data_IF_492567683139
#
_entry.id   IF_492567683139
#
_cell.length_a   1.000
_cell.length_b   1.000
_cell.length_c   1.000
_cell.angle_alpha   90.00
_cell.angle_beta   90.00
_cell.angle_gamma   90.00
#
_symmetry.space_group_name_H-M   'P 1'
#
loop_
_entity.id
_entity.type
_entity.pdbx_description
1 polymer ?
#
# COMPACT_ATOMS: atom_id res chain seq x y z
N UNK A 1 6.96 -17.38 -11.96
CA UNK A 1 8.01 -17.39 -10.55
C UNK A 1 7.54 -17.87 -9.77
N UNK A 2 8.22 -18.06 -8.78
CA UNK A 2 8.24 -19.22 -7.30
C UNK A 2 7.24 -18.49 -6.23
N UNK A 3 5.88 -17.84 -6.03
CA UNK A 3 5.43 -17.68 -4.90
C UNK A 3 6.39 -17.78 -3.81
N UNK A 4 7.21 -16.35 -3.02
CA UNK A 4 7.66 -16.12 -2.00
C UNK A 4 6.69 -16.14 -0.59
N UNK A 5 6.69 -17.35 0.07
CA UNK A 5 6.00 -17.66 1.29
C UNK A 5 6.74 -16.46 2.31
N UNK A 6 6.10 -16.07 2.92
CA UNK A 6 6.04 -15.19 4.32
C UNK A 6 6.27 -16.52 5.11
N UNK A 7 7.80 -16.17 5.60
CA UNK A 7 8.45 -17.04 7.16
C UNK A 7 8.06 -15.40 7.71
N UNK A 8 8.08 -15.20 8.91
CA UNK A 8 8.23 -14.69 10.18
C UNK A 8 9.57 -15.19 10.80
N UNK A 9 10.48 -15.07 11.36
CA UNK A 9 10.90 -15.34 12.55
C UNK A 9 10.91 -13.66 13.17
N UNK A 10 10.61 -13.86 14.36
CA UNK A 10 10.88 -12.94 15.22
C UNK A 10 11.94 -12.55 16.25
N UNK A 11 12.53 -12.15 15.82
CA UNK A 11 14.23 -11.32 16.50
C UNK A 11 14.08 -9.82 16.65
N UNK A 12 13.31 -9.39 18.32
CA UNK A 12 13.53 -8.20 18.80
C UNK A 12 15.12 -7.87 19.16
N UNK A 13 15.15 -6.84 18.44
CA UNK A 13 16.83 -6.18 19.20
C UNK A 13 16.33 -4.45 19.31
N UNK A 14 15.99 -4.75 20.37
CA UNK A 14 15.03 -3.21 20.47
C UNK A 14 17.11 -2.00 20.54
N UNK A 15 16.94 -1.23 20.02
CA UNK A 15 18.16 -0.12 19.78
C UNK A 15 17.55 1.16 19.85
N UNK A 16 16.53 2.10 20.81
CA UNK A 16 16.26 3.22 21.14
C UNK A 16 16.84 3.97 20.29
N UNK A 17 17.14 4.86 18.86
CA UNK A 17 17.53 5.98 18.34
C UNK A 17 16.50 6.91 18.94
N UNK A 18 17.06 8.02 19.36
CA UNK A 18 16.17 9.25 19.59
C UNK A 18 15.81 10.27 18.23
N UNK A 19 13.99 9.93 18.30
CA UNK A 19 13.64 10.96 16.84
C UNK A 19 13.94 12.34 16.34
N UNK A 20 14.62 12.68 16.03
CA UNK A 20 14.72 13.56 15.39
C UNK A 20 14.42 13.62 13.93
N UNK A 21 13.51 14.84 13.71
CA UNK A 21 12.90 15.31 12.55
C UNK A 21 14.10 15.14 11.52
N UNK A 22 14.09 14.10 10.66
CA UNK A 22 15.13 14.41 9.76
C UNK A 22 14.65 15.18 8.12
N UNK A 23 15.72 16.45 7.99
CA UNK A 23 15.01 16.99 6.65
C UNK A 23 16.01 16.01 5.32
N UNK A 24 14.80 16.50 4.11
CA UNK A 24 15.44 15.72 3.27
C UNK A 24 15.28 17.15 2.22
N UNK A 25 16.58 17.28 1.56
CA UNK A 25 16.49 18.22 0.20
C UNK A 25 16.52 17.98 -0.90
N UNK A 26 15.49 18.52 -1.46
CA UNK A 26 15.08 18.00 -2.89
C UNK A 26 15.41 19.27 -3.80
N UNK A 27 16.03 19.09 -5.03
CA UNK A 27 16.79 19.84 -6.04
C UNK A 27 16.83 19.09 -7.70
N UNK A 28 16.53 19.93 -8.44
CA UNK A 28 17.35 19.30 -10.12
C UNK A 28 18.67 19.63 -10.03
N UNK A 29 18.86 18.50 -10.91
CA UNK A 29 20.51 18.68 -11.42
C UNK A 29 20.31 19.74 -12.80
N UNK A 30 21.88 20.13 -13.65
CA UNK A 30 21.18 20.61 -14.89
C UNK A 30 20.68 19.77 -16.18
N UNK A 31 20.74 19.01 -15.95
CA UNK A 31 19.74 18.24 -16.47
C UNK A 31 18.25 17.59 -16.68
N UNK A 32 17.64 18.98 -15.61
CA UNK A 32 16.34 19.08 -14.72
C UNK A 32 16.08 17.98 -14.36
N UNK A 33 16.53 16.84 -13.91
CA UNK A 33 16.67 15.38 -12.98
C UNK A 33 16.26 16.05 -11.64
N UNK A 34 15.92 15.26 -11.05
CA UNK A 34 15.22 15.75 -9.29
C UNK A 34 16.47 14.77 -8.76
N UNK A 35 17.00 15.19 -7.47
CA UNK A 35 18.04 14.58 -6.71
C UNK A 35 17.01 15.03 -5.27
N UNK A 36 17.57 13.60 -4.54
CA UNK A 36 16.91 14.29 -3.20
C UNK A 36 18.15 13.76 -2.11
N UNK A 37 18.55 14.75 -1.36
CA UNK A 37 19.88 14.22 0.08
C UNK A 37 19.24 14.68 0.98
N UNK A 38 19.87 13.61 2.29
CA UNK A 38 20.11 14.28 3.38
C UNK A 38 20.92 15.40 4.01
N UNK A 39 21.63 15.76 2.95
CA UNK A 39 22.54 17.47 3.09
C UNK A 39 22.24 18.26 2.15
N UNK A 40 22.12 19.39 2.64
CA UNK A 40 21.52 20.64 1.83
C UNK A 40 22.50 20.57 0.30
N UNK A 41 22.28 20.97 -1.07
CA UNK A 41 23.07 20.71 -2.03
C UNK A 41 23.62 21.56 -1.98
N UNK A 42 25.20 21.98 -2.03
CA UNK A 42 25.90 23.04 -1.97
C UNK A 42 25.54 24.00 -2.97
N UNK A 43 25.02 24.15 -4.10
CA UNK A 43 24.48 25.09 -5.27
C UNK A 43 22.98 24.68 -6.39
N UNK A 44 22.94 25.61 -6.17
CA UNK A 44 21.27 24.99 -7.18
C UNK A 44 19.89 25.39 -5.84
N UNK A 45 18.68 25.71 -7.02
CA UNK A 45 17.65 26.33 -6.02
C UNK A 45 17.30 24.79 -5.45
N UNK A 46 16.86 24.48 -3.73
CA UNK A 46 16.33 23.38 -3.33
C UNK A 46 15.70 24.19 -2.54
N UNK A 47 14.34 22.68 -2.03
CA UNK A 47 13.38 22.91 -1.29
C UNK A 47 13.52 21.83 -0.10
N UNK A 48 13.58 22.22 1.18
CA UNK A 48 13.33 21.35 2.41
C UNK A 48 12.22 20.74 2.56
N UNK A 49 12.16 19.68 2.72
CA UNK A 49 11.29 18.65 3.13
C UNK A 49 11.44 18.02 4.89
N UNK A 50 10.59 18.65 5.80
CA UNK A 50 10.82 18.31 6.90
C UNK A 50 9.53 17.30 7.08
N UNK A 51 10.30 16.24 7.46
CA UNK A 51 9.73 14.55 7.95
C UNK A 51 9.55 14.71 9.62
N UNK A 52 8.08 14.61 9.48
CA UNK A 52 7.16 14.46 10.88
C UNK A 52 7.41 12.63 11.83
N UNK A 53 8.28 12.71 12.47
CA UNK A 53 8.55 11.58 13.01
C UNK A 53 7.84 10.39 13.68
N UNK A 54 6.55 11.19 13.46
CA UNK A 54 5.33 9.56 13.77
C UNK A 54 5.46 8.69 13.45
N UNK A 55 6.21 7.11 14.31
CA UNK A 55 6.44 6.03 13.96
C UNK A 55 4.88 5.91 14.01
N UNK A 56 3.59 6.25 12.96
CA UNK A 56 2.56 5.45 13.13
C UNK A 56 2.28 4.28 12.26
N UNK A 57 3.09 3.29 12.87
CA UNK A 57 3.08 1.88 11.92
C UNK A 57 1.73 1.61 12.39
N UNK A 58 1.05 0.94 11.64
CA UNK A 58 -0.34 -0.16 11.88
C UNK A 58 0.34 -1.52 11.76
N UNK A 59 0.09 -2.20 13.15
CA UNK A 59 0.50 -3.33 13.23
C UNK A 59 -0.54 -4.77 11.94
N UNK A 60 -0.01 -5.33 11.97
CA UNK A 60 -0.12 -6.46 10.70
C UNK A 60 -1.25 -7.49 11.27
N UNK A 61 -2.19 -8.00 10.48
CA UNK A 61 -2.97 -8.66 10.79
C UNK A 61 -2.27 -10.22 11.16
N UNK A 62 -2.30 -10.82 11.93
CA UNK A 62 -1.75 -12.03 12.38
C UNK A 62 -2.79 -13.11 13.19
N UNK A 63 -2.50 -14.23 13.03
CA UNK A 63 -3.08 -15.67 13.84
C UNK A 63 -2.09 -15.81 14.80
N UNK A 64 -2.59 -16.16 16.27
CA UNK A 64 -1.53 -16.54 17.30
C UNK A 64 -2.06 -17.80 17.46
N UNK A 65 -1.75 -18.35 18.59
CA UNK A 65 -2.48 -20.03 19.03
C UNK A 65 -1.57 -20.27 20.66
N UNK A 66 -2.86 -20.65 20.97
CA UNK A 66 -1.98 -21.80 22.18
C UNK A 66 -2.76 -22.97 22.46
N UNK A 67 -2.48 -23.74 23.52
CA UNK A 67 -3.34 -25.08 23.60
C UNK A 67 -3.51 -25.65 24.92
N UNK A 68 -5.10 -25.31 25.12
CA UNK A 68 -5.83 -25.85 26.65
C UNK A 68 -6.62 -27.11 26.43
N UNK A 69 -6.43 -28.27 27.33
CA UNK A 69 -7.06 -29.58 27.03
C UNK A 69 -7.02 -29.92 25.65
N UNK A 70 -5.71 -30.12 25.48
CA UNK A 70 -6.01 -30.93 23.87
C UNK A 70 -6.57 -30.36 23.08
N UNK A 71 -6.90 -28.89 22.67
CA UNK A 71 -7.44 -27.93 21.69
C UNK A 71 -6.68 -27.03 21.37
N UNK A 72 -6.50 -26.61 20.45
CA UNK A 72 -5.67 -25.65 19.94
C UNK A 72 -6.89 -24.46 19.40
N UNK A 73 -6.62 -23.05 20.70
CA UNK A 73 -7.37 -22.13 20.47
C UNK A 73 -6.34 -21.21 19.52
N UNK A 74 -6.60 -20.97 18.13
CA UNK A 74 -6.39 -19.78 17.19
C UNK A 74 -6.64 -18.31 17.37
N UNK A 75 -6.19 -17.18 17.51
CA UNK A 75 -6.75 -15.96 17.98
C UNK A 75 -6.59 -15.18 16.55
N UNK A 76 -6.99 -15.01 15.56
CA UNK A 76 -6.80 -13.42 14.29
C UNK A 76 -7.40 -12.58 15.14
N UNK A 77 -5.99 -11.49 15.15
CA UNK A 77 -6.35 -10.04 14.94
C UNK A 77 -6.20 -9.41 14.01
N UNK A 78 -7.29 -9.09 13.76
CA UNK A 78 -7.23 -7.55 12.27
C UNK A 78 -7.34 -5.93 13.17
N UNK A 79 -6.00 -5.32 13.36
CA UNK A 79 -6.22 -4.23 13.80
C UNK A 79 -6.35 -3.12 12.33
N UNK A 80 -6.29 -3.41 11.15
CA UNK A 80 -7.01 -2.77 10.22
C UNK A 80 -8.17 -1.92 10.22
N UNK A 81 -8.36 -0.96 9.11
CA UNK A 81 -9.75 -0.39 9.30
C UNK A 81 -11.05 -0.79 8.70
N UNK A 82 -10.72 -1.91 8.35
CA UNK A 82 -11.35 -2.84 7.11
C UNK A 82 -11.48 -4.27 7.10
N UNK A 83 -12.38 -4.89 6.94
CA UNK A 83 -12.12 -6.70 6.99
C UNK A 83 -10.58 -6.88 6.38
N UNK A 84 -10.60 -8.15 6.79
CA UNK A 84 -9.68 -8.74 6.38
C UNK A 84 -9.84 -10.30 6.08
N UNK A 85 -9.70 -11.32 5.36
CA UNK A 85 -9.35 -12.47 5.32
C UNK A 85 -8.23 -13.44 5.31
N UNK A 86 -7.98 -13.96 5.84
CA UNK A 86 -7.07 -14.36 6.70
C UNK A 86 -7.79 -16.04 5.91
N UNK A 87 -6.27 -16.96 5.35
CA UNK A 87 -6.36 -17.70 4.54
C UNK A 87 -5.55 -19.24 5.61
N UNK A 88 -6.21 -19.75 6.09
CA UNK A 88 -5.68 -21.01 7.32
C UNK A 88 -5.23 -22.42 6.48
N UNK A 89 -4.12 -22.59 6.79
CA UNK A 89 -3.34 -24.27 6.25
C UNK A 89 -3.37 -24.77 7.05
N UNK A 90 -4.01 -25.64 7.56
CA UNK A 90 -4.10 -26.79 8.99
C UNK A 90 -3.59 -28.15 8.30
N UNK A 91 -1.85 -28.53 9.32
CA UNK A 91 -1.36 -29.33 8.99
C UNK A 91 -2.37 -30.47 10.82
N UNK A 92 -2.87 -31.50 9.97
CA UNK A 92 -3.64 -32.47 10.83
C UNK A 92 -3.18 -33.70 10.52
N UNK A 93 -2.05 -34.81 10.96
CA UNK A 93 -1.68 -35.92 10.31
C UNK A 93 -1.24 -36.50 9.14
N UNK A 94 -0.75 -35.33 8.90
CA UNK A 94 0.03 -35.50 7.29
C UNK A 94 -0.91 -34.56 6.16
N UNK A 95 -2.33 -34.56 6.49
CA UNK A 95 -2.79 -33.78 5.68
C UNK A 95 -3.17 -32.33 5.89
N UNK A 96 -3.05 -31.52 4.69
CA UNK A 96 -3.47 -30.18 4.58
C UNK A 96 -5.00 -29.80 4.52
N UNK A 97 -5.43 -29.14 5.40
CA UNK A 97 -7.09 -28.54 5.23
C UNK A 97 -6.98 -27.16 4.84
N UNK A 98 -7.65 -26.78 4.13
CA UNK A 98 -7.76 -25.14 3.93
C UNK A 98 -9.14 -24.75 4.31
N UNK A 99 -8.74 -23.56 4.78
CA UNK A 99 -9.82 -22.95 5.71
C UNK A 99 -9.75 -21.20 5.69
N UNK A 100 -11.10 -20.34 5.38
CA UNK A 100 -10.94 -19.40 5.53
C UNK A 100 -11.51 -18.47 6.33
N UNK A 101 -11.25 -17.43 6.73
CA UNK A 101 -12.01 -16.59 7.91
C UNK A 101 -11.67 -14.92 7.50
N UNK A 102 -13.19 -14.18 7.79
CA UNK A 102 -13.13 -13.32 7.30
C UNK A 102 -13.32 -12.33 8.99
N UNK A 103 -12.07 -11.30 8.89
CA UNK A 103 -12.51 -10.80 10.58
C UNK A 103 -12.43 -9.61 10.02
N UNK A 104 -13.37 -8.61 10.79
CA UNK A 104 -13.97 -7.40 10.93
C UNK A 104 -13.05 -6.14 11.07
N UNK A 105 -13.46 -5.35 11.05
CA UNK A 105 -12.45 -3.79 11.00
C UNK A 105 -12.17 -3.64 12.49
N UNK A 106 -11.11 -3.72 13.21
CA UNK A 106 -10.51 -3.75 14.72
C UNK A 106 -10.62 -4.59 15.54
N UNK A 107 -11.06 -6.06 15.17
CA UNK A 107 -11.23 -6.92 15.42
C UNK A 107 -10.59 -8.39 15.82
N UNK A 108 -10.98 -8.93 16.73
CA UNK A 108 -10.70 -10.10 17.09
C UNK A 108 -11.20 -11.44 17.26
N UNK A 109 -10.98 -12.90 16.27
CA UNK A 109 -11.48 -14.16 16.42
C UNK A 109 -10.78 -14.99 16.85
N UNK A 110 -11.46 -16.26 17.77
CA UNK A 110 -11.19 -16.88 18.06
C UNK A 110 -12.28 -18.28 17.13
N UNK A 111 -10.30 -19.24 17.31
CA UNK A 111 -11.32 -20.59 16.58
C UNK A 111 -10.57 -21.73 17.57
N UNK A 112 -11.14 -22.94 17.59
CA UNK A 112 -10.91 -24.04 18.29
C UNK A 112 -10.72 -25.41 17.34
N UNK A 113 -9.49 -25.54 17.34
CA UNK A 113 -9.65 -27.01 16.61
C UNK A 113 -8.99 -28.14 17.46
N UNK A 114 -9.60 -29.36 17.51
CA UNK A 114 -9.59 -30.29 18.45
C UNK A 114 -8.10 -30.71 18.08
N UNK A 115 -7.42 -31.09 19.46
CA UNK A 115 -5.75 -31.71 19.03
C UNK A 115 -4.58 -30.42 18.74
N UNK A 116 -3.41 -30.79 19.27
CA UNK A 116 -2.69 -29.56 18.51
C UNK A 116 -1.90 -29.95 17.26
N UNK A 117 -2.49 -28.84 16.65
CA UNK A 117 -2.16 -28.71 14.83
C UNK A 117 -1.07 -27.94 14.70
N UNK A 118 -0.08 -28.18 13.33
CA UNK A 118 0.12 -26.83 13.09
C UNK A 118 -0.42 -26.07 11.93
N UNK A 119 0.32 -24.93 11.79
CA UNK A 119 -0.83 -24.03 10.52
C UNK A 119 0.40 -23.06 10.10
N UNK A 120 -0.38 -22.46 9.11
CA UNK A 120 0.96 -21.67 7.89
C UNK A 120 -0.88 -20.85 8.13
N UNK A 121 -0.61 -19.16 7.71
CA UNK A 121 -1.37 -18.29 7.34
C UNK A 121 -1.26 -17.18 6.38
N UNK A 122 -1.92 -16.94 5.32
CA UNK A 122 -1.60 -15.01 4.76
C UNK A 122 -3.03 -14.70 5.03
N UNK A 123 -3.17 -13.11 4.62
CA UNK A 123 -4.39 -12.49 4.90
C UNK A 123 -4.23 -11.58 3.72
N UNK A 124 -5.43 -11.63 3.63
CA UNK A 124 -6.08 -10.87 2.12
C UNK A 124 -6.78 -8.97 2.49
N UNK A 125 -6.82 -8.05 2.63
CA UNK A 125 -7.30 -6.91 2.77
C UNK A 125 -8.71 -7.39 1.70
N UNK A 126 -9.73 -6.86 2.62
CA UNK A 126 -10.90 -6.66 1.74
C UNK A 126 -12.23 -7.79 2.33
N UNK A 127 -13.18 -7.62 1.87
CA UNK A 127 -13.96 -8.58 1.91
C UNK A 127 -14.60 -9.31 0.19
N UNK A 128 -14.16 -10.73 0.23
CA UNK A 128 -14.21 -11.38 -0.49
C UNK A 128 -16.12 -11.20 -1.61
N UNK A 129 -16.49 -10.70 -0.80
CA UNK A 129 -18.40 -10.65 -1.37
C UNK A 129 -18.66 -9.42 -1.60
N UNK A 130 -17.27 -7.93 -1.25
CA UNK A 130 -17.47 -7.07 -2.05
C UNK A 130 -17.85 -7.02 -3.60
N UNK A 131 -19.10 -5.96 -3.96
CA UNK A 131 -19.30 -5.88 -5.76
C UNK A 131 -18.87 -4.08 -5.71
N UNK A 132 -17.94 -4.19 -6.69
CA UNK A 132 -17.44 -3.12 -6.87
C UNK A 132 -18.38 -2.55 -7.92
N UNK A 133 -18.40 -1.26 -7.97
CA UNK A 133 -18.98 -0.01 -8.48
C UNK A 133 -18.36 0.15 -10.08
N UNK A 134 -18.22 -0.04 -10.95
CA UNK A 134 -17.32 -0.03 -12.22
C UNK A 134 -17.67 1.17 -12.72
N UNK A 135 -19.11 2.05 -12.53
CA UNK A 135 -19.35 3.32 -13.13
C UNK A 135 -18.49 4.45 -12.50
N UNK A 136 -17.71 3.85 -11.37
CA UNK A 136 -16.98 5.04 -10.72
C UNK A 136 -16.32 6.02 -11.28
N UNK A 137 -15.79 7.41 -11.29
CA UNK A 137 -14.53 7.63 -11.80
C UNK A 137 -13.96 8.32 -10.72
N UNK A 138 -12.36 7.94 -11.05
CA UNK A 138 -11.80 7.83 -10.38
C UNK A 138 -10.59 9.92 -10.55
N UNK A 139 -10.29 10.53 -9.92
CA UNK A 139 -9.19 11.60 -10.35
C UNK A 139 -7.81 11.20 -10.27
N UNK A 140 -7.39 12.31 -10.77
CA UNK A 140 -5.83 12.09 -10.76
C UNK A 140 -5.95 12.36 -9.58
N UNK A 141 -4.74 11.16 -8.89
CA UNK A 141 -4.18 11.21 -7.80
C UNK A 141 -3.21 11.98 -6.86
N UNK A 142 -3.62 13.30 -7.28
CA UNK A 142 -2.72 14.52 -7.27
C UNK A 142 -3.28 16.24 -7.10
N UNK A 143 -2.96 17.60 -6.84
CA UNK A 143 -3.79 18.82 -6.93
C UNK A 143 -3.85 18.91 -8.26
N UNK A 144 -5.04 20.45 -7.88
CA UNK A 144 -5.63 20.99 -8.93
C UNK A 144 -4.33 21.39 -10.01
N UNK A 145 -4.12 21.65 -11.36
CA UNK A 145 -3.39 22.11 -11.93
C UNK A 145 -2.18 21.66 -12.01
N UNK A 146 -1.83 20.64 -11.23
CA UNK A 146 -0.39 20.52 -11.67
C UNK A 146 -0.27 18.97 -12.38
N UNK A 147 0.47 18.96 -13.51
CA UNK A 147 0.42 17.80 -14.11
C UNK A 147 1.74 17.01 -14.63
N UNK A 148 1.02 15.28 -14.41
CA UNK A 148 1.95 14.21 -14.74
C UNK A 148 2.51 13.53 -15.71
N UNK A 149 2.99 13.18 -15.79
CA UNK A 149 2.96 11.35 -16.89
C UNK A 149 2.97 10.06 -16.42
N UNK A 150 1.87 9.56 -17.34
CA UNK A 150 2.28 8.18 -16.36
C UNK A 150 3.33 7.75 -17.44
N UNK A 151 4.29 6.94 -16.87
CA UNK A 151 5.56 6.14 -16.62
C UNK A 151 5.38 4.58 -16.94
N UNK A 152 4.09 4.23 -16.63
CA UNK A 152 3.36 2.89 -16.90
C UNK A 152 2.14 2.62 -16.43
N UNK A 153 1.68 1.90 -17.87
CA UNK A 153 -0.05 1.98 -17.73
C UNK A 153 -0.53 0.11 -17.58
N UNK A 154 -1.61 0.18 -17.78
CA UNK A 154 -2.16 -0.81 -17.85
C UNK A 154 -1.64 -2.09 -18.41
N UNK A 155 -1.88 -3.09 -17.86
CA UNK A 155 -0.85 -4.37 -18.80
C UNK A 155 0.79 -3.84 -18.96
N UNK A 156 1.08 -2.92 -18.22
CA UNK A 156 3.26 -2.24 -18.32
C UNK A 156 3.79 -3.78 -18.08
N UNK A 157 5.02 -4.04 -18.88
CA UNK A 157 5.75 -4.86 -18.95
C UNK A 157 7.10 -4.93 -17.80
N UNK A 158 7.10 -4.08 -17.16
CA UNK A 158 8.00 -4.21 -15.74
C UNK A 158 6.80 -4.84 -14.33
N UNK A 159 6.05 -4.13 -13.93
CA UNK A 159 5.73 -4.42 -12.29
C UNK A 159 4.34 -4.78 -12.53
N UNK A 160 3.47 -4.43 -13.93
CA UNK A 160 1.69 -4.67 -14.44
C UNK A 160 1.56 -6.00 -14.62
N UNK A 161 2.50 -7.03 -14.86
CA UNK A 161 2.05 -7.98 -15.35
C UNK A 161 1.43 -9.05 -15.17
N UNK A 162 1.41 -9.13 -13.90
CA UNK A 162 0.09 -9.91 -12.80
C UNK A 162 -0.37 -9.15 -11.66
N UNK A 163 -1.25 -10.38 -11.19
CA UNK A 163 -2.14 -9.98 -9.93
C UNK A 163 -1.53 -9.97 -9.14
N UNK A 164 -1.51 -8.54 -8.37
CA UNK A 164 -2.40 -8.12 -7.96
C UNK A 164 -2.65 -6.65 -8.74
N UNK A 165 -1.56 -6.15 -9.51
CA UNK A 165 -0.67 -5.14 -9.94
C UNK A 165 -1.36 -4.52 -11.83
N UNK A 166 -1.60 -6.08 -12.61
CA UNK A 166 -2.63 -6.00 -13.90
C UNK A 166 -3.24 -4.55 -14.29
N UNK A 167 -3.59 -3.96 -13.45
CA UNK A 167 -4.10 -2.30 -13.86
C UNK A 167 -4.15 -1.67 -13.13
N UNK A 168 -2.68 -1.43 -12.66
CA UNK A 168 -1.88 -0.14 -11.96
C UNK A 168 -1.62 0.55 -12.73
N UNK A 169 -1.26 1.92 -12.62
CA UNK A 169 -0.96 2.89 -13.14
C UNK A 169 0.21 4.14 -11.80
N UNK A 170 1.39 4.06 -12.94
CA UNK A 170 2.81 4.22 -12.35
C UNK A 170 2.81 5.97 -12.93
N UNK A 171 2.45 7.03 -12.11
CA UNK A 171 2.74 8.29 -12.75
C UNK A 171 4.07 9.08 -12.03
N UNK A 172 4.72 9.44 -12.98
CA UNK A 172 6.28 10.03 -13.10
C UNK A 172 5.76 11.00 -11.82
N UNK A 173 6.63 11.20 -11.01
CA UNK A 173 6.14 12.49 -10.37
C UNK A 173 7.61 12.85 -9.13
N UNK A 174 7.92 14.28 -8.88
CA UNK A 174 9.23 14.59 -8.02
C UNK A 174 8.46 13.70 -6.94
N UNK A 175 9.90 13.09 -6.17
CA UNK A 175 9.77 12.95 -4.39
C UNK A 175 9.01 14.18 -3.90
N UNK A 176 8.54 14.45 -2.63
CA UNK A 176 7.30 15.54 -2.23
C UNK A 176 6.19 16.23 -2.81
N UNK A 177 5.70 15.67 -4.18
CA UNK A 177 4.79 15.96 -4.86
C UNK A 177 3.10 15.42 -3.62
N UNK A 178 2.42 16.00 -3.69
CA UNK A 178 1.15 15.76 -3.09
C UNK A 178 0.42 14.53 -3.44
N UNK A 179 0.27 13.77 -2.82
CA UNK A 179 -0.74 12.77 -3.37
C UNK A 179 -1.95 12.70 -2.44
N UNK A 180 -3.21 12.74 -3.67
CA UNK A 180 -4.29 12.99 -2.96
C UNK A 180 -5.15 12.14 -3.52
N UNK A 181 -6.32 11.34 -2.29
CA UNK A 181 -7.19 10.43 -2.49
C UNK A 181 -7.97 10.33 -4.12
N UNK A 182 -7.75 9.53 -4.86
CA UNK A 182 -8.42 9.24 -6.43
C UNK A 182 -10.09 9.26 -6.13
N UNK A 183 -10.42 8.81 -4.94
CA UNK A 183 -12.21 8.70 -4.68
C UNK A 183 -11.90 8.50 -2.95
N UNK A 184 -12.86 8.79 -2.28
CA UNK A 184 -12.98 8.86 -0.98
C UNK A 184 -13.67 7.31 -0.69
N UNK A 185 -13.12 7.43 1.14
CA UNK A 185 -12.98 5.77 1.57
C UNK A 185 -12.46 6.50 3.23
N UNK A 186 -12.70 4.81 3.81
CA UNK A 186 -12.17 5.31 4.89
C UNK A 186 -10.66 4.77 4.39
N UNK A 187 -9.28 5.25 5.65
CA UNK A 187 -8.15 5.09 5.67
C UNK A 187 -7.51 3.80 6.16
N UNK A 188 -7.74 2.72 5.34
CA UNK A 188 -7.73 1.03 6.02
C UNK A 188 -6.48 1.34 7.02
N UNK A 189 -5.52 0.95 5.95
CA UNK A 189 -4.28 1.28 6.59
C UNK A 189 -3.18 1.72 5.84
N UNK A 190 -1.96 1.94 6.99
CA UNK A 190 -0.93 3.01 6.36
C UNK A 190 0.39 2.03 6.69
N UNK A 191 1.36 1.81 5.84
CA UNK A 191 2.63 1.59 5.86
C UNK A 191 3.99 2.33 5.74
N UNK A 192 4.96 2.94 7.07
CA UNK A 192 5.87 4.43 6.92
C UNK A 192 7.17 3.88 7.42
N UNK A 193 7.54 2.57 7.28
CA UNK A 193 8.20 2.24 7.99
C UNK A 193 9.83 2.02 6.73
N UNK A 194 9.81 2.40 6.06
CA UNK A 194 11.01 2.23 4.68
C UNK A 194 11.48 3.58 4.39
N UNK A 195 12.75 4.06 3.93
CA UNK A 195 13.49 5.06 4.08
C UNK A 195 13.38 5.21 2.57
N UNK A 196 14.29 4.03 1.96
CA UNK A 196 14.48 3.54 0.58
C UNK A 196 13.89 2.92 0.15
N UNK A 197 14.39 2.66 -0.93
CA UNK A 197 14.17 1.97 -2.64
C UNK A 197 15.51 1.17 -3.58
N UNK A 198 14.49 0.26 -4.22
CA UNK A 198 15.65 -0.12 -5.35
C UNK A 198 14.82 -1.21 -5.92
N UNK A 199 15.20 -0.89 -7.58
CA UNK A 199 14.21 -2.03 -8.39
C UNK A 199 15.30 -2.98 -8.43
N UNK A 200 16.84 -2.71 -7.95
CA UNK A 200 17.82 -3.86 -8.40
C UNK A 200 18.07 -4.80 -7.69
N UNK A 201 17.09 -4.93 -6.50
CA UNK A 201 17.49 -6.08 -5.83
C UNK A 201 15.72 -6.74 -4.82
N UNK A 202 15.70 -7.77 -5.14
CA UNK A 202 14.28 -8.70 -4.49
C UNK A 202 13.58 -8.50 -3.20
N UNK A 203 15.01 -8.36 -2.40
CA UNK A 203 14.89 -7.52 -0.85
C UNK A 203 13.91 -6.47 -0.86
N UNK A 204 13.68 -5.03 -1.84
CA UNK A 204 12.35 -4.59 -2.02
C UNK A 204 11.17 -4.40 -2.46
N UNK A 205 10.71 -6.24 -2.74
CA UNK A 205 9.36 -5.88 -2.89
C UNK A 205 8.61 -5.59 -2.18
N UNK A 206 8.48 -6.00 -1.10
CA UNK A 206 7.60 -6.24 -0.17
C UNK A 206 7.58 -4.78 0.95
N UNK A 207 8.46 -3.74 0.42
CA UNK A 207 8.98 -2.80 1.59
C UNK A 207 8.40 -1.12 1.24
N UNK A 208 7.67 -1.03 0.11
CA UNK A 208 7.35 0.22 -0.23
C UNK A 208 5.99 0.79 0.82
N UNK A 209 6.00 1.90 1.32
CA UNK A 209 5.51 2.77 2.17
C UNK A 209 3.99 3.02 1.89
N UNK A 210 2.82 2.54 2.31
CA UNK A 210 1.78 3.05 1.19
C UNK A 210 0.00 3.76 2.10
N UNK A 211 -0.35 4.00 1.65
CA UNK A 211 -1.56 4.61 1.96
C UNK A 211 -2.74 3.65 1.15
N UNK A 212 -3.81 2.78 2.24
CA UNK A 212 -4.61 2.01 1.20
C UNK A 212 -5.95 2.84 1.80
N UNK A 213 -7.10 2.82 1.06
CA UNK A 213 -8.27 3.70 1.49
C UNK A 213 -9.40 2.62 0.88
N UNK A 214 -10.30 2.67 1.81
CA UNK A 214 -11.30 1.32 1.37
C UNK A 214 -12.65 2.06 0.75
N UNK A 215 -12.94 1.81 -0.19
CA UNK A 215 -14.25 2.37 -0.85
C UNK A 215 -15.15 2.07 -0.09
N UNK A 216 -16.17 2.65 -0.40
CA UNK A 216 -18.12 2.17 0.10
C UNK A 216 -18.33 1.10 -0.91
N UNK A 217 -17.67 0.74 -1.55
CA UNK A 217 -17.98 -0.38 -2.35
C UNK A 217 -17.39 -1.86 -2.29
N UNK A 218 -16.08 -1.48 -1.04
CA UNK A 218 -15.50 -2.93 -0.88
C UNK A 218 -14.33 -2.77 -1.32
N UNK A 219 -14.20 -2.20 -2.50
CA UNK A 219 -12.93 -1.98 -3.15
C UNK A 219 -11.76 -1.28 -2.12
N UNK A 220 -10.59 -1.31 -2.44
CA UNK A 220 -9.38 -0.34 -1.52
C UNK A 220 -8.32 -0.02 -3.40
N UNK A 221 -8.28 1.58 -2.92
CA UNK A 221 -7.68 2.18 -3.54
C UNK A 221 -5.80 2.10 -2.90
N UNK A 222 -4.75 1.69 -3.53
CA UNK A 222 -3.38 1.70 -2.58
C UNK A 222 -2.54 2.69 -3.46
N UNK A 223 -1.75 3.77 -2.70
CA UNK A 223 -0.96 4.40 -3.28
C UNK A 223 0.14 4.27 -2.49
N UNK A 224 1.43 3.83 -3.55
CA UNK A 224 2.30 3.28 -2.88
C UNK A 224 3.64 4.27 -3.27
N UNK A 225 4.59 3.75 -2.78
CA UNK A 225 6.25 4.68 -2.74
C UNK A 225 6.01 5.62 -1.91
N UNK A 226 5.58 5.72 -0.49
CA UNK A 226 5.26 7.19 -0.52
C UNK A 226 6.58 7.37 0.17
N UNK A 227 6.85 8.77 0.63
CA UNK A 227 7.92 9.39 1.66
C UNK A 227 7.84 8.92 2.76
N UNK A 228 8.74 8.74 3.53
CA UNK A 228 8.90 8.28 4.79
C UNK A 228 8.81 9.48 5.43
N UNK A 229 7.63 9.38 6.54
CA UNK A 229 7.55 11.01 7.20
C UNK A 229 6.44 11.47 6.61
N UNK A 230 6.11 11.53 5.95
CA UNK A 230 5.01 12.70 4.89
C UNK A 230 3.70 12.22 4.94
N UNK A 231 3.01 11.45 5.59
CA UNK A 231 1.55 10.77 5.91
C UNK A 231 1.30 11.95 6.25
N UNK A 232 -0.20 12.48 5.79
CA UNK A 232 -1.12 13.44 6.40
C UNK A 232 -2.39 13.10 7.04
N UNK A 233 -2.64 11.68 7.03
CA UNK A 233 -3.94 10.75 7.01
C UNK A 233 -3.29 9.95 8.25
N UNK A 234 -4.02 9.08 8.66
CA UNK A 234 -4.09 7.83 9.85
C UNK A 234 -5.02 6.89 9.46
N UNK A 235 -4.94 5.48 9.96
CA UNK A 235 -5.96 4.50 10.02
C UNK A 235 -7.21 4.73 10.55
N UNK A 236 -8.44 5.10 9.97
CA UNK A 236 -9.57 4.89 10.53
C UNK A 236 -10.02 6.35 9.91
N UNK A 237 -9.22 7.55 9.43
CA UNK A 237 -9.90 8.64 9.20
C UNK A 237 -10.63 8.69 7.55
N UNK A 238 -11.65 9.16 7.21
CA UNK A 238 -12.22 9.26 6.16
C UNK A 238 -12.04 10.05 5.56
N UNK A 239 -11.65 9.94 4.45
CA UNK A 239 -11.04 10.86 3.28
C UNK A 239 -12.04 11.39 2.14
N UNK A 240 -12.22 12.10 1.72
CA UNK A 240 -12.98 12.63 0.45
C UNK A 240 -12.22 12.74 -0.51
N UNK A 241 -12.58 12.71 -2.06
CA UNK A 241 -11.64 12.56 -3.28
C UNK A 241 -11.38 14.36 -3.24
N UNK A 242 -9.49 13.77 -3.59
CA UNK A 242 -8.70 15.11 -4.01
C UNK A 242 -8.39 15.82 -2.65
N UNK A 243 -8.41 14.93 -1.19
CA UNK A 243 -8.11 15.39 0.03
C UNK A 243 -6.68 14.93 0.13
N UNK A 244 -5.44 15.60 0.28
CA UNK A 244 -4.57 14.97 0.83
C UNK A 244 -3.74 13.74 1.80
N UNK A 245 -3.15 12.49 1.36
CA UNK A 245 -3.07 11.26 1.70
C UNK A 245 -1.44 11.25 2.43
N UNK A 246 -0.34 12.01 1.51
CA UNK A 246 0.67 12.07 1.70
C UNK A 246 1.84 12.58 0.46
N UNK A 247 2.51 12.42 0.82
CA UNK A 247 3.86 12.71 -0.10
C UNK A 247 4.51 11.70 -1.14
N UNK A 248 4.89 11.94 -1.99
CA UNK A 248 5.28 11.18 -3.26
C UNK A 248 7.02 10.84 -2.83
N UNK A 249 7.23 9.69 -2.77
CA UNK A 249 8.53 8.73 -2.49
C UNK A 249 9.26 8.07 -3.66
N UNK A 250 10.04 6.94 -3.09
CA UNK A 250 10.61 6.00 -4.07
C UNK A 250 11.02 4.91 -3.49
N UNK A 251 9.60 5.05 -1.75
CA UNK A 251 10.78 3.82 -1.00
C UNK A 251 10.31 2.45 -1.85
N UNK A 252 10.74 1.06 -0.87
CA UNK A 252 10.29 -0.05 -1.99
C UNK A 252 11.04 -0.42 -3.02
N UNK A 253 10.14 -1.60 -4.07
CA UNK A 253 10.92 -2.17 -5.21
C UNK A 253 10.71 -1.05 -5.99
N UNK A 254 11.11 0.58 -6.69
CA UNK A 254 11.22 1.09 -7.34
C UNK A 254 12.53 1.71 -8.23
N UNK A 255 12.07 2.10 -9.66
CA UNK A 255 13.30 2.64 -10.65
C UNK A 255 13.63 4.12 -10.56
N UNK A 256 12.34 4.63 -9.91
CA UNK A 256 12.94 6.53 -9.21
C UNK A 256 11.27 7.08 -8.81
N UNK A 257 11.25 8.00 -8.18
CA UNK A 257 10.31 9.21 -7.95
C UNK A 257 9.15 8.66 -9.07
N UNK A 258 8.19 8.16 -8.34
CA UNK A 258 6.33 8.08 -8.98
C UNK A 258 5.54 7.81 -7.39
N UNK A 259 4.22 8.00 -8.01
CA UNK A 259 3.43 7.23 -7.34
C UNK A 259 2.98 5.31 -8.33
N UNK A 260 2.55 4.60 -7.28
CA UNK A 260 2.12 3.60 -8.14
C UNK A 260 0.88 3.57 -7.35
N UNK A 261 -0.37 3.47 -8.29
CA UNK A 261 -1.81 3.55 -8.18
C UNK A 261 -2.31 2.51 -8.25
N UNK A 262 -3.43 1.48 -7.40
CA UNK A 262 -3.86 0.40 -8.37
C UNK A 262 -5.21 0.46 -7.26
N UNK A 263 -6.29 -0.01 -7.91
CA UNK A 263 -7.79 -0.34 -7.10
C UNK A 263 -7.93 -2.01 -7.34
N UNK A 264 -8.21 -2.34 -6.06
CA UNK A 264 -8.03 -4.01 -5.60
C UNK A 264 -9.25 -4.48 -5.31
N UNK A 265 -9.84 -5.74 -5.51
CA UNK A 265 -10.95 -6.34 -4.51
C UNK A 265 -10.04 -7.97 -4.33
N UNK A 266 -10.46 -8.52 -2.99
CA UNK A 266 -10.73 -9.18 -2.50
C UNK A 266 -11.45 -10.18 -3.27
N UNK A 267 -10.93 -11.58 -3.89
CA UNK A 267 -11.83 -12.25 -4.59
C UNK A 267 -12.00 -13.62 -4.06
N UNK A 268 -11.61 -13.65 -2.88
CA UNK A 268 -11.71 -15.14 -2.34
C UNK A 268 -10.18 -15.90 -2.36
N UNK A 269 -9.50 -16.31 -1.63
CA UNK A 269 -7.94 -16.45 -1.88
C UNK A 269 -7.38 -15.89 -2.64
N UNK A 270 -7.64 -14.45 -3.23
CA UNK A 270 -6.55 -13.68 -4.42
C UNK A 270 -6.69 -12.69 -4.30
N UNK A 271 -6.02 -12.21 -4.65
CA UNK A 271 -6.41 -10.14 -4.32
C UNK A 271 -6.11 -9.75 -5.99
N UNK A 272 -7.44 -9.25 -6.66
CA UNK A 272 -7.50 -8.83 -8.04
C UNK A 272 -7.06 -7.48 -8.32
N UNK A 273 -7.08 -6.85 -9.20
CA UNK A 273 -6.50 -5.31 -9.59
C UNK A 273 -7.86 -5.18 -10.65
N UNK A 274 -8.24 -4.43 -10.42
CA UNK A 274 -9.68 -3.37 -11.58
C UNK A 274 -9.19 -2.52 -12.08
N UNK A 275 -9.76 -2.57 -13.47
CA UNK A 275 -9.80 -1.65 -14.21
C UNK A 275 -10.49 -0.48 -14.14
N UNK A 276 -9.99 0.56 -13.74
CA UNK A 276 -10.64 2.15 -13.64
C UNK A 276 -10.98 3.33 -14.27
N UNK A 277 -11.39 4.10 -14.76
CA UNK A 277 -11.40 5.43 -15.27
C UNK A 277 -11.00 6.73 -14.70
N UNK A 278 -9.88 7.50 -15.11
CA UNK A 278 -9.40 9.04 -14.45
C UNK A 278 -10.10 9.93 -15.42
N UNK A 279 -10.63 11.11 -15.48
CA UNK A 279 -10.89 12.29 -16.23
C UNK A 279 -10.39 13.31 -15.19
N UNK A 280 -10.12 14.38 -16.87
CA UNK A 280 -9.82 15.76 -16.37
C UNK A 280 -10.90 16.37 -15.05
N UNK A 281 -10.98 17.90 -15.51
CA UNK A 281 -11.51 18.71 -14.76
C UNK A 281 -13.14 18.71 -15.33
N UNK A 282 -12.96 19.16 -17.14
CA UNK A 282 -13.98 18.91 -18.05
C UNK A 282 -14.76 17.69 -18.26
N UNK A 283 -14.38 16.40 -17.45
CA UNK A 283 -14.72 15.07 -17.80
C UNK A 283 -14.30 14.34 -18.54
N UNK A 284 -13.14 14.72 -19.76
CA UNK A 284 -12.66 13.89 -20.65
C UNK A 284 -12.20 12.74 -19.73
N UNK A 285 -11.93 11.47 -20.55
CA UNK A 285 -11.32 10.39 -20.17
C UNK A 285 -10.10 10.27 -20.49
N UNK A 286 -9.02 10.14 -19.47
CA UNK A 286 -7.42 9.73 -19.36
C UNK A 286 -7.39 8.67 -20.30
N UNK A 287 -6.46 8.52 -20.77
CA UNK A 287 -5.74 6.74 -21.37
C UNK A 287 -5.37 6.55 -20.44
N UNK A 288 -4.84 5.38 -19.86
CA UNK A 288 -4.14 4.66 -18.55
C UNK A 288 -3.29 4.06 -19.12
N UNK A 289 -2.33 4.44 -20.35
CA UNK A 289 -1.34 4.41 -20.79
C UNK A 289 0.18 5.06 -20.93
N UNK A 290 1.10 4.98 -21.39
CA UNK A 290 2.29 5.56 -21.01
C UNK A 290 2.24 6.41 -22.02
N UNK A 291 3.34 7.45 -21.39
CA UNK A 291 3.20 8.99 -21.94
C UNK A 291 1.99 9.96 -22.06
N UNK A 292 1.02 9.30 -21.69
CA UNK A 292 0.01 10.27 -21.35
C UNK A 292 0.02 11.23 -20.26
N UNK A 293 -0.28 12.30 -20.50
CA UNK A 293 -0.21 13.83 -19.64
C UNK A 293 -1.29 13.83 -18.61
N UNK A 294 -1.59 13.88 -17.30
CA UNK A 294 -2.47 13.84 -16.77
C UNK A 294 -2.95 15.33 -15.94
N UNK A 295 -4.08 16.07 -15.71
CA UNK A 295 -3.53 17.41 -14.99
C UNK A 295 -4.97 17.27 -13.84
N UNK A 296 -4.37 17.50 -12.58
CA UNK A 296 -5.27 17.22 -11.35
C UNK A 296 -6.36 18.23 -11.37
N UNK A 297 -7.54 17.67 -10.61
CA UNK A 297 -8.71 18.38 -10.30
C UNK A 297 -8.25 19.39 -9.65
#
# INVERSE_FOLDING_TARGET
MKYLRYLTLATACLCAFSSAAQTVYKYQDASGRWHFTDKAPQQGKHEQVKLSSSRDSQDKPSITSKIEDNVTILTAVNPWRGPVQFLLQIRKTGEYQRDSILVEADSTRHFKIQGQVDYQYYYIPGDPEAKPDYTVIYSPPFASGESYMISQGFNGQFSHMEEPNTYAVDIAMPVGSYIHAARGGVVMAVEENYSIGSAAFAYFLDKANFVMVLHDDGTTGMYAHILQGSLQVRPGDRVERGQALARSGSTGFSTGPHLHFVVRRNVGLDLQSLRFRMQDAEGNDYPIRERTRMVGW
#
